data_IF_489837289709
#
_entry.id   IF_489837289709
#
_cell.length_a   1.000
_cell.length_b   1.000
_cell.length_c   1.000
_cell.angle_alpha   90.00
_cell.angle_beta   90.00
_cell.angle_gamma   90.00
#
_symmetry.space_group_name_H-M   'P 1'
#
loop_
_entity.id
_entity.type
_entity.pdbx_description
1 polymer ?
#
# COMPACT_ATOMS: atom_id res chain seq x y z
N UNK A 1 19.45 7.97 -34.97
CA UNK A 1 19.15 7.98 -36.63
C UNK A 1 17.79 7.18 -36.46
N UNK A 2 16.57 7.53 -36.19
CA UNK A 2 15.69 6.32 -36.07
C UNK A 2 14.56 6.71 -37.68
N UNK A 3 14.84 5.60 -38.61
CA UNK A 3 14.54 5.93 -39.72
C UNK A 3 12.63 5.30 -39.07
N UNK A 4 11.26 6.37 -39.39
CA UNK A 4 10.55 6.02 -39.22
C UNK A 4 9.74 5.56 -40.69
N UNK A 5 9.45 4.52 -40.78
CA UNK A 5 8.93 4.16 -41.89
C UNK A 5 7.31 4.63 -41.80
N UNK A 6 7.11 5.38 -43.11
CA UNK A 6 5.47 5.48 -43.41
C UNK A 6 4.89 4.86 -43.15
N UNK A 7 4.16 3.62 -42.44
CA UNK A 7 3.47 2.73 -42.41
C UNK A 7 2.09 3.12 -43.21
N UNK A 8 1.71 3.21 -44.44
CA UNK A 8 0.46 3.66 -45.56
C UNK A 8 -0.52 2.56 -44.65
N UNK A 9 -1.90 4.23 -44.09
CA UNK A 9 -2.78 3.29 -43.23
C UNK A 9 -2.95 2.17 -43.93
N UNK A 10 -3.63 0.79 -44.06
CA UNK A 10 -4.21 0.21 -44.59
C UNK A 10 -5.95 0.18 -44.48
N UNK A 11 -6.71 0.39 -45.70
CA UNK A 11 -8.25 0.97 -45.13
C UNK A 11 -8.87 -0.19 -44.54
N UNK A 12 -9.74 0.46 -42.91
CA UNK A 12 -10.13 -0.43 -41.91
C UNK A 12 -11.46 -1.39 -43.09
N UNK A 13 -11.67 -2.65 -42.15
CA UNK A 13 -12.74 -3.55 -42.84
C UNK A 13 -14.00 -2.68 -42.56
N UNK A 14 -14.58 -1.83 -41.82
CA UNK A 14 -15.16 -1.08 -41.90
C UNK A 14 -15.75 -0.06 -43.39
N UNK A 15 -14.21 0.93 -43.69
CA UNK A 15 -14.23 1.42 -45.20
C UNK A 15 -14.44 0.81 -46.14
N UNK A 16 -14.00 -1.13 -46.29
CA UNK A 16 -14.64 -1.71 -47.24
C UNK A 16 -16.20 -1.89 -47.36
N UNK A 17 -16.72 -2.01 -46.15
CA UNK A 17 -17.92 -2.31 -46.11
C UNK A 17 -18.99 -1.18 -46.31
N UNK A 18 -18.46 0.10 -45.94
CA UNK A 18 -19.32 1.51 -46.63
C UNK A 18 -19.21 1.55 -48.01
N UNK A 19 -17.74 1.20 -48.63
CA UNK A 19 -17.90 1.24 -50.52
C UNK A 19 -18.23 0.58 -50.88
N UNK A 20 -18.82 -0.84 -50.39
CA UNK A 20 -19.40 -2.24 -50.52
C UNK A 20 -21.39 -1.54 -50.90
N UNK A 21 -21.83 -0.98 -49.87
CA UNK A 21 -22.73 -0.68 -49.34
C UNK A 21 -23.06 0.65 -51.06
N UNK A 22 -22.42 1.50 -50.70
CA UNK A 22 -22.34 2.03 -52.08
C UNK A 22 -22.87 1.51 -53.29
N UNK A 23 -21.11 0.50 -53.08
CA UNK A 23 -21.25 -0.06 -54.93
C UNK A 23 -22.79 -0.90 -55.44
N UNK A 24 -23.01 -1.41 -54.24
CA UNK A 24 -24.47 -2.24 -54.04
C UNK A 24 -25.87 -0.79 -54.73
N UNK A 25 -25.66 0.12 -53.52
CA UNK A 25 -26.47 1.09 -54.29
C UNK A 25 -26.97 1.56 -55.47
N UNK A 26 -25.37 1.57 -56.20
CA UNK A 26 -25.37 2.33 -57.55
C UNK A 26 -25.65 1.04 -58.27
N UNK A 27 -25.59 -0.03 -58.18
CA UNK A 27 -25.93 -1.19 -59.01
C UNK A 27 -27.33 -1.44 -58.75
N UNK A 28 -27.91 -1.33 -57.83
CA UNK A 28 -29.75 -1.65 -57.47
C UNK A 28 -30.33 -0.19 -58.79
N UNK A 29 -29.85 1.49 -58.48
CA UNK A 29 -30.21 2.05 -59.26
C UNK A 29 -29.74 2.21 -61.01
N UNK A 30 -28.90 1.18 -61.20
CA UNK A 30 -28.44 1.03 -62.84
C UNK A 30 -29.26 0.01 -63.18
N UNK A 31 -29.92 -1.38 -62.59
CA UNK A 31 -30.67 -1.97 -63.10
C UNK A 31 -31.94 -1.90 -63.22
N UNK A 32 -32.38 -0.61 -62.42
CA UNK A 32 -34.03 0.37 -62.31
C UNK A 32 -33.92 1.41 -63.72
N UNK A 33 -32.98 1.25 -64.15
CA UNK A 33 -32.88 2.22 -65.24
C UNK A 33 -32.53 1.49 -66.81
N UNK A 34 -31.63 0.47 -66.30
CA UNK A 34 -31.93 -0.44 -67.54
C UNK A 34 -30.41 -0.24 -68.43
N UNK A 35 -29.72 0.15 -67.66
CA UNK A 35 -28.27 0.32 -68.18
C UNK A 35 -27.43 -0.64 -68.23
N UNK A 36 -27.21 -1.79 -69.29
CA UNK A 36 -26.40 -2.76 -69.22
C UNK A 36 -24.99 -3.00 -69.22
N UNK A 37 -24.23 -1.58 -69.70
CA UNK A 37 -23.06 -1.72 -69.68
C UNK A 37 -22.66 -1.07 -68.45
N UNK A 38 -24.02 -0.11 -67.67
CA UNK A 38 -23.23 -0.10 -66.35
C UNK A 38 -23.36 -0.90 -65.19
N UNK A 39 -24.30 -1.87 -65.30
CA UNK A 39 -24.70 -3.23 -64.57
C UNK A 39 -23.41 -3.68 -64.54
N UNK A 40 -22.51 -4.12 -65.58
CA UNK A 40 -21.43 -4.64 -65.58
C UNK A 40 -20.22 -4.67 -65.05
N UNK A 41 -19.97 -3.29 -65.30
CA UNK A 41 -18.86 -2.43 -64.45
C UNK A 41 -19.11 -2.83 -62.94
N UNK A 42 -20.53 -2.47 -62.44
CA UNK A 42 -20.87 -2.20 -60.72
C UNK A 42 -21.07 -3.43 -60.65
N UNK A 43 -21.41 -4.52 -61.06
CA UNK A 43 -21.02 -5.92 -60.20
C UNK A 43 -19.75 -6.77 -60.13
N UNK A 44 -18.69 -6.14 -61.19
CA UNK A 44 -17.06 -6.31 -60.83
C UNK A 44 -16.65 -5.34 -59.84
N UNK A 45 -17.17 -4.03 -59.52
CA UNK A 45 -16.67 -3.55 -58.09
C UNK A 45 -17.24 -3.80 -57.04
N UNK A 46 -18.37 -4.64 -56.99
CA UNK A 46 -19.00 -5.37 -55.79
C UNK A 46 -18.58 -6.22 -55.26
N UNK A 47 -18.09 -7.36 -56.60
CA UNK A 47 -17.38 -8.63 -56.53
C UNK A 47 -15.79 -8.20 -55.82
N UNK A 48 -15.12 -6.82 -56.71
CA UNK A 48 -13.93 -6.48 -55.90
C UNK A 48 -13.78 -6.09 -54.68
N UNK A 49 -14.86 -5.80 -53.94
CA UNK A 49 -15.20 -5.01 -52.40
C UNK A 49 -15.31 -6.13 -51.84
N UNK A 50 -16.29 -7.07 -51.93
CA UNK A 50 -16.28 -8.23 -51.25
C UNK A 50 -15.34 -8.98 -51.17
N UNK A 51 -14.47 -9.12 -52.20
CA UNK A 51 -12.80 -9.42 -51.95
C UNK A 51 -11.80 -8.99 -50.97
N UNK A 52 -11.42 -7.71 -50.80
CA UNK A 52 -10.81 -6.96 -50.37
C UNK A 52 -11.63 -6.65 -48.90
N UNK A 53 -13.02 -7.16 -48.40
CA UNK A 53 -13.57 -6.84 -47.37
C UNK A 53 -12.92 -8.25 -46.60
N UNK A 54 -13.55 -9.21 -47.32
CA UNK A 54 -12.87 -10.78 -46.84
C UNK A 54 -11.56 -10.62 -46.27
N UNK A 55 -10.55 -10.26 -47.28
CA UNK A 55 -8.84 -10.01 -46.74
C UNK A 55 -8.61 -8.88 -45.67
N UNK A 56 -9.74 -7.81 -45.20
CA UNK A 56 -9.72 -7.12 -44.17
C UNK A 56 -10.30 -8.08 -42.76
N UNK A 57 -11.06 -8.83 -42.86
CA UNK A 57 -11.34 -9.89 -41.71
C UNK A 57 -10.55 -10.28 -41.46
N UNK A 58 -9.95 -11.20 -42.14
CA UNK A 58 -8.89 -12.44 -41.95
C UNK A 58 -7.79 -11.50 -40.55
N UNK A 59 -7.41 -10.17 -41.39
CA UNK A 59 -6.37 -9.65 -40.34
C UNK A 59 -6.81 -8.93 -39.35
N UNK A 60 -7.97 -9.52 -39.22
CA UNK A 60 -8.57 -8.62 -37.78
C UNK A 60 -8.09 -9.74 -36.33
N UNK A 61 -7.87 -9.31 -35.41
CA UNK A 61 -7.27 -10.38 -33.96
C UNK A 61 -8.14 -11.32 -33.71
N UNK A 62 -7.88 -12.33 -33.74
CA UNK A 62 -8.65 -13.11 -32.99
C UNK A 62 -8.80 -13.33 -31.19
N UNK A 63 -9.64 -12.32 -30.90
CA UNK A 63 -9.69 -11.98 -29.57
C UNK A 63 -9.82 -13.29 -28.53
N UNK A 64 -10.68 -14.14 -28.95
CA UNK A 64 -10.50 -15.90 -28.45
C UNK A 64 -9.06 -16.22 -28.10
N UNK A 65 -8.17 -16.36 -28.65
CA UNK A 65 -6.83 -16.02 -28.87
C UNK A 65 -6.24 -15.60 -27.63
N UNK A 66 -6.59 -16.28 -26.11
CA UNK A 66 -5.63 -16.16 -25.47
C UNK A 66 -6.82 -15.20 -24.04
N UNK A 67 -8.17 -15.27 -24.34
CA UNK A 67 -9.16 -15.20 -23.30
C UNK A 67 -9.26 -16.19 -22.05
N UNK A 68 -9.38 -16.84 -22.23
CA UNK A 68 -8.96 -18.18 -21.19
C UNK A 68 -7.90 -17.68 -20.26
N UNK A 69 -6.58 -17.47 -20.91
CA UNK A 69 -5.10 -17.12 -19.86
C UNK A 69 -5.47 -15.70 -19.61
N UNK A 70 -5.90 -14.57 -20.28
CA UNK A 70 -6.44 -13.49 -19.27
C UNK A 70 -6.97 -13.39 -18.69
N UNK A 71 -8.48 -14.43 -18.62
CA UNK A 71 -9.48 -14.50 -17.72
C UNK A 71 -8.86 -15.39 -16.37
N UNK A 72 -8.04 -15.95 -16.12
CA UNK A 72 -7.22 -16.48 -15.34
C UNK A 72 -6.55 -15.70 -14.51
N UNK A 73 -5.56 -14.94 -15.40
CA UNK A 73 -4.86 -13.64 -15.06
C UNK A 73 -5.62 -12.83 -14.16
N UNK A 74 -7.14 -12.46 -14.76
CA UNK A 74 -7.60 -11.68 -13.97
C UNK A 74 -7.76 -12.39 -12.62
N UNK A 75 -8.21 -13.03 -12.67
CA UNK A 75 -9.27 -13.98 -11.18
C UNK A 75 -7.71 -14.16 -10.04
N UNK A 76 -6.58 -14.75 -10.55
CA UNK A 76 -5.45 -14.13 -9.81
C UNK A 76 -5.11 -13.37 -9.38
N UNK A 77 -5.13 -12.07 -10.08
CA UNK A 77 -4.81 -11.08 -8.83
C UNK A 77 -6.43 -10.03 -8.67
N UNK A 78 -7.51 -11.15 -8.63
CA UNK A 78 -8.50 -10.11 -7.65
C UNK A 78 -8.14 -11.38 -6.43
N UNK A 79 -7.79 -12.23 -6.33
CA UNK A 79 -7.43 -13.37 -4.93
C UNK A 79 -6.37 -12.96 -4.49
N UNK A 80 -5.48 -11.87 -5.02
CA UNK A 80 -4.56 -11.82 -4.37
C UNK A 80 -4.92 -9.61 -3.49
N UNK A 81 -5.53 -9.49 -3.99
CA UNK A 81 -5.93 -8.10 -3.61
C UNK A 81 -7.03 -8.12 -2.65
N UNK A 82 -7.63 -9.46 -2.56
CA UNK A 82 -8.69 -9.85 -1.21
C UNK A 82 -7.46 -10.26 -0.55
N UNK A 83 -6.82 -11.09 -0.23
CA UNK A 83 -5.34 -11.04 0.94
C UNK A 83 -4.77 -9.75 1.25
N UNK A 84 -4.33 -9.20 0.19
CA UNK A 84 -3.77 -7.81 0.46
C UNK A 84 -5.16 -6.91 1.66
N UNK A 85 -5.77 -7.20 1.14
CA UNK A 85 -7.15 -5.99 2.21
C UNK A 85 -7.41 -7.09 3.48
N UNK A 86 -7.59 -8.14 3.44
CA UNK A 86 -7.37 -8.90 4.62
C UNK A 86 -5.92 -8.40 5.72
N UNK A 87 -4.78 -8.65 4.99
CA UNK A 87 -3.52 -8.06 5.54
C UNK A 87 -3.99 -6.40 6.12
N UNK A 88 -4.65 -5.69 4.99
CA UNK A 88 -4.92 -4.21 5.61
C UNK A 88 -5.75 -3.67 6.67
N UNK A 89 -6.86 -4.83 6.47
CA UNK A 89 -7.99 -4.72 7.77
C UNK A 89 -7.01 -5.03 9.25
N UNK A 90 -5.90 -6.24 9.30
CA UNK A 90 -5.33 -6.88 10.05
C UNK A 90 -4.39 -5.56 11.09
N UNK A 91 -4.26 -4.87 9.93
CA UNK A 91 -2.73 -3.72 10.34
C UNK A 91 -3.71 -2.16 10.62
N UNK A 92 -4.81 -2.02 10.05
CA UNK A 92 -5.69 -0.99 10.54
C UNK A 92 -6.12 -1.28 11.97
N UNK A 93 -6.47 -2.90 12.93
CA UNK A 93 -6.51 -2.85 13.76
C UNK A 93 -5.68 -2.54 15.00
N UNK A 94 -4.43 -2.49 14.56
CA UNK A 94 -3.05 -1.84 15.23
C UNK A 94 -3.37 -0.01 15.24
N UNK A 95 -4.13 0.05 16.35
CA UNK A 95 -4.88 1.37 16.51
C UNK A 95 -3.29 2.18 17.00
N UNK A 96 -2.31 3.01 15.68
CA UNK A 96 -1.76 3.77 15.91
C UNK A 96 -1.73 5.45 15.83
N UNK A 97 -2.29 5.82 16.67
CA UNK A 97 -2.46 7.31 16.72
C UNK A 97 -1.56 8.01 16.42
N UNK A 98 -1.49 9.40 15.81
CA UNK A 98 -0.44 10.27 15.47
C UNK A 98 -0.54 10.89 16.64
N UNK A 99 0.59 11.23 17.64
CA UNK A 99 0.01 11.59 19.02
C UNK A 99 1.52 11.74 19.81
N UNK A 100 1.64 13.04 19.98
CA UNK A 100 2.65 13.40 20.95
C UNK A 100 1.99 13.20 22.63
N UNK A 101 3.28 13.06 23.28
CA UNK A 101 3.55 13.00 24.59
C UNK A 101 3.16 14.18 25.29
N UNK A 102 2.01 14.91 25.80
CA UNK A 102 1.83 16.25 26.40
C UNK A 102 2.88 16.46 27.37
N UNK A 103 3.58 15.44 28.66
CA UNK A 103 4.06 15.86 29.42
C UNK A 103 5.91 15.21 28.84
N UNK A 104 6.38 15.93 29.70
CA UNK A 104 7.90 15.46 30.20
C UNK A 104 8.12 14.19 30.59
N UNK A 105 8.67 13.06 30.52
CA UNK A 105 8.66 11.86 31.36
C UNK A 105 9.99 11.82 31.77
N UNK A 106 9.68 11.51 33.20
CA UNK A 106 10.79 11.04 34.00
C UNK A 106 11.24 9.88 34.73
N UNK A 107 12.57 9.33 34.88
CA UNK A 107 12.49 7.81 35.51
C UNK A 107 11.90 8.33 37.15
N UNK A 108 11.02 6.73 37.55
CA UNK A 108 10.69 6.49 38.65
C UNK A 108 11.64 6.91 39.77
N UNK A 109 12.72 6.28 39.85
CA UNK A 109 13.87 5.92 40.47
C UNK A 109 14.75 7.25 40.86
N UNK A 110 15.40 7.70 39.81
CA UNK A 110 16.16 8.55 39.79
C UNK A 110 15.79 9.69 39.20
N UNK A 111 14.83 10.68 38.90
CA UNK A 111 13.72 11.37 38.45
C UNK A 111 14.62 12.13 36.93
N UNK A 112 15.56 11.31 36.49
CA UNK A 112 16.21 11.93 35.61
C UNK A 112 15.27 11.74 34.29
N UNK A 113 15.31 12.60 33.34
CA UNK A 113 14.53 13.27 31.90
C UNK A 113 14.67 12.22 31.03
N UNK A 114 13.68 11.04 30.80
CA UNK A 114 14.00 10.16 29.40
C UNK A 114 13.48 10.76 28.57
N UNK A 115 12.48 11.50 28.25
CA UNK A 115 12.12 12.04 27.29
C UNK A 115 11.42 13.38 27.27
N UNK A 116 11.47 14.73 26.08
CA UNK A 116 10.59 15.55 26.69
C UNK A 116 9.47 15.57 26.48
N UNK A 117 8.51 16.40 26.60
CA UNK A 117 7.21 16.88 26.01
C UNK A 117 7.04 16.96 24.44
N UNK A 118 5.90 16.42 23.77
CA UNK A 118 6.18 16.73 22.32
C UNK A 118 6.98 15.88 21.54
N UNK A 119 7.95 14.94 22.26
CA UNK A 119 9.14 14.55 21.06
C UNK A 119 8.99 12.89 20.80
N UNK A 120 7.20 12.28 20.88
CA UNK A 120 6.66 10.80 20.59
C UNK A 120 6.04 11.23 19.42
N UNK A 121 6.10 10.20 18.35
CA UNK A 121 5.45 10.49 17.29
C UNK A 121 4.05 10.06 17.18
N UNK A 122 3.68 8.74 18.33
CA UNK A 122 2.47 7.72 18.20
C UNK A 122 2.33 7.42 18.80
N UNK A 123 0.68 7.05 19.59
CA UNK A 123 0.17 6.28 20.64
C UNK A 123 0.21 4.55 20.24
N UNK A 124 0.82 3.81 20.87
CA UNK A 124 -0.33 2.37 20.62
C UNK A 124 -1.10 2.28 21.60
N UNK A 125 -2.23 2.06 21.77
CA UNK A 125 -2.94 1.62 22.73
C UNK A 125 -2.86 0.18 23.26
N UNK A 126 -2.21 -0.08 22.82
CA UNK A 126 -2.10 -1.99 23.02
C UNK A 126 -1.80 -3.03 24.47
N UNK A 127 -2.01 -3.46 24.79
CA UNK A 127 -1.41 -4.49 26.32
C UNK A 127 -0.60 -5.78 26.09
N UNK A 128 0.96 -5.46 26.39
CA UNK A 128 2.05 -5.84 26.37
C UNK A 128 2.76 -6.52 27.50
N UNK A 129 3.20 -7.97 27.92
CA UNK A 129 3.87 -8.75 28.80
C UNK A 129 5.10 -7.63 28.53
N UNK A 130 5.37 -6.94 29.94
CA UNK A 130 6.95 -6.70 30.11
C UNK A 130 7.79 -7.23 30.98
N UNK A 131 8.68 -7.35 31.19
CA UNK A 131 9.48 -7.49 32.41
C UNK A 131 9.27 -7.02 33.56
N UNK A 132 9.40 -7.35 34.74
CA UNK A 132 8.89 -6.86 36.11
C UNK A 132 10.43 -5.94 35.81
N UNK A 133 9.90 -4.56 36.43
CA UNK A 133 11.35 -4.17 36.76
C UNK A 133 12.25 -4.63 37.69
N UNK A 134 12.17 -5.58 38.99
CA UNK A 134 13.01 -6.17 39.38
C UNK A 134 12.72 -7.91 39.10
N UNK A 135 13.21 -8.00 38.89
CA UNK A 135 13.48 -10.25 38.80
C UNK A 135 13.51 -10.50 40.26
N UNK A 136 12.92 -11.24 40.89
CA UNK A 136 13.14 -12.22 42.14
C UNK A 136 14.01 -13.35 41.59
N UNK A 137 15.00 -13.57 43.00
CA UNK A 137 16.57 -14.30 42.65
C UNK A 137 15.92 -15.90 42.95
N UNK A 138 16.15 -16.65 41.72
CA UNK A 138 16.31 -18.19 42.10
C UNK A 138 15.17 -18.41 41.46
N UNK A 139 14.46 -18.18 40.51
CA UNK A 139 13.48 -18.09 39.76
C UNK A 139 14.15 -18.26 37.96
N UNK A 140 13.53 -19.59 37.55
CA UNK A 140 14.39 -19.65 36.10
C UNK A 140 13.84 -18.84 34.97
N UNK A 141 12.64 -18.41 34.83
CA UNK A 141 12.05 -17.67 34.16
C UNK A 141 11.79 -16.48 34.17
N UNK A 142 12.11 -14.96 33.31
CA UNK A 142 12.02 -13.78 33.23
C UNK A 142 10.34 -13.17 33.76
N UNK A 143 10.24 -13.11 34.75
CA UNK A 143 9.07 -12.56 35.06
C UNK A 143 8.37 -11.46 34.91
N UNK A 144 7.04 -11.28 34.15
CA UNK A 144 6.49 -10.57 33.24
C UNK A 144 5.33 -9.84 33.67
N UNK A 145 4.44 -8.33 33.49
CA UNK A 145 3.43 -8.00 33.89
C UNK A 145 2.96 -7.35 32.70
N UNK A 146 1.13 -7.58 32.36
CA UNK A 146 0.77 -6.93 31.10
C UNK A 146 1.13 -5.23 31.62
N UNK A 147 1.27 -4.55 30.72
CA UNK A 147 1.70 -2.73 30.79
C UNK A 147 0.93 -2.11 29.47
N UNK A 148 0.32 -1.32 29.75
CA UNK A 148 -0.29 -0.88 28.33
C UNK A 148 -0.32 0.39 28.23
N UNK A 149 -0.65 1.05 26.52
CA UNK A 149 -0.14 2.23 26.31
C UNK A 149 1.29 2.70 26.54
N UNK A 150 1.67 2.87 24.90
CA UNK A 150 3.22 3.05 24.63
C UNK A 150 3.07 4.35 23.59
N UNK A 151 4.07 5.02 24.15
CA UNK A 151 4.24 6.32 23.01
C UNK A 151 5.50 5.88 22.03
N UNK A 152 5.28 6.15 20.82
CA UNK A 152 6.40 5.33 20.19
C UNK A 152 7.17 6.94 19.34
N UNK A 153 8.57 6.38 19.29
CA UNK A 153 9.65 7.30 19.65
C UNK A 153 10.25 6.64 18.26
N UNK A 154 10.47 7.52 17.16
CA UNK A 154 11.10 7.03 15.75
C UNK A 154 12.95 7.25 15.85
N UNK A 155 13.02 8.22 16.33
CA UNK A 155 14.88 8.92 16.42
C UNK A 155 15.09 8.35 18.08
N UNK A 156 16.12 7.50 18.20
CA UNK A 156 16.92 7.27 19.49
C UNK A 156 17.62 8.74 20.14
N UNK A 157 17.57 9.73 19.33
CA UNK A 157 18.58 10.98 19.69
C UNK A 157 16.94 11.78 20.03
N UNK A 158 15.82 11.31 20.18
CA UNK A 158 14.29 12.05 21.05
C UNK A 158 14.98 12.27 22.31
N UNK A 159 15.67 10.68 22.63
CA UNK A 159 15.46 10.69 24.07
C UNK A 159 16.82 11.19 24.80
N UNK A 160 16.53 11.82 26.04
CA UNK A 160 17.18 12.33 26.90
C UNK A 160 18.49 11.62 27.33
N UNK A 161 17.84 10.74 28.41
CA UNK A 161 18.33 9.55 29.19
C UNK A 161 17.89 8.63 29.24
N UNK A 162 17.59 7.77 27.96
CA UNK A 162 17.59 6.06 27.97
C UNK A 162 18.90 5.31 27.52
N UNK A 163 18.43 3.68 28.10
CA UNK A 163 19.46 2.84 27.96
C UNK A 163 18.98 1.45 26.89
N UNK A 164 19.88 1.03 26.47
CA UNK A 164 19.19 -0.15 25.76
C UNK A 164 19.92 -1.70 26.91
N UNK A 165 18.65 -2.73 26.38
CA UNK A 165 19.09 -3.86 27.02
C UNK A 165 19.68 -4.51 26.36
N UNK A 166 20.73 -5.33 26.25
CA UNK A 166 21.29 -6.51 25.36
C UNK A 166 20.29 -7.51 25.13
N UNK A 167 19.95 -7.69 23.44
CA UNK A 167 19.12 -8.62 23.36
C UNK A 167 19.57 -10.53 23.97
N UNK A 168 18.33 -10.31 24.22
CA UNK A 168 17.58 -11.60 24.87
C UNK A 168 16.38 -12.40 23.90
N UNK A 169 16.60 -13.66 23.39
CA UNK A 169 15.54 -14.13 22.64
C UNK A 169 15.27 -13.21 21.32
N UNK A 170 16.12 -12.27 20.67
CA UNK A 170 15.51 -11.30 20.16
C UNK A 170 15.11 -9.74 20.40
N UNK A 171 14.21 -10.02 21.57
CA UNK A 171 13.65 -8.68 22.52
C UNK A 171 14.99 -7.79 23.41
N UNK A 172 14.73 -7.17 22.77
CA UNK A 172 15.41 -5.58 23.28
C UNK A 172 13.96 -4.58 24.51
N UNK A 173 14.89 -4.10 25.77
CA UNK A 173 14.21 -3.37 26.31
C UNK A 173 15.09 -2.17 26.38
N UNK A 174 14.25 -1.47 26.59
CA UNK A 174 14.64 0.48 26.92
C UNK A 174 14.19 0.16 28.48
N UNK A 175 15.89 0.95 29.46
CA UNK A 175 16.26 1.60 30.55
C UNK A 175 16.42 2.84 30.87
N UNK A 176 16.02 3.22 31.64
CA UNK A 176 16.80 4.62 32.57
C UNK A 176 18.34 4.48 31.75
N UNK A 177 18.39 5.86 31.33
CA UNK A 177 19.98 5.70 30.89
C UNK A 177 21.03 6.00 32.46
N UNK A 178 20.28 6.38 33.45
CA UNK A 178 21.53 7.10 34.36
C UNK A 178 21.47 6.01 35.68
N UNK A 179 20.22 5.08 36.15
CA UNK A 179 20.12 4.42 37.07
C UNK A 179 19.97 3.09 36.33
N UNK A 180 20.18 2.61 35.61
CA UNK A 180 20.05 1.04 34.54
C UNK A 180 18.69 0.72 35.12
N UNK A 181 17.49 1.24 35.66
CA UNK A 181 15.96 0.48 36.14
C UNK A 181 15.41 0.33 34.98
N UNK A 182 14.57 -0.45 34.72
CA UNK A 182 13.60 -0.81 33.71
C UNK A 182 13.28 -2.84 33.93
N UNK A 183 12.50 -2.22 32.86
CA UNK A 183 12.47 -1.99 31.63
C UNK A 183 11.26 -0.68 31.65
N UNK A 184 11.57 0.57 31.20
CA UNK A 184 10.63 1.43 30.81
C UNK A 184 9.74 1.66 29.61
N UNK A 185 10.11 0.44 28.86
CA UNK A 185 9.91 0.33 27.06
C UNK A 185 10.22 -0.83 26.88
N UNK A 186 9.66 -0.90 24.99
CA UNK A 186 10.47 -1.83 24.61
C UNK A 186 10.91 -1.27 23.05
N UNK A 187 11.84 -2.14 22.26
CA UNK A 187 12.21 -1.69 20.98
C UNK A 187 11.33 -3.03 20.33
N UNK A 188 10.51 -2.81 19.25
CA UNK A 188 10.07 -3.31 18.33
C UNK A 188 11.04 -4.23 17.13
N UNK A 189 11.29 -5.15 17.36
CA UNK A 189 11.69 -5.98 16.30
C UNK A 189 11.30 -6.00 14.45
N UNK A 190 9.94 -5.44 14.39
CA UNK A 190 9.79 -5.62 13.11
C UNK A 190 10.51 -4.38 12.83
N UNK A 191 9.87 -3.58 13.29
CA UNK A 191 10.25 -1.77 12.40
C UNK A 191 11.19 -0.69 13.27
N UNK A 192 12.05 -1.56 14.34
CA UNK A 192 12.94 -1.33 15.06
C UNK A 192 12.33 0.25 15.35
N UNK A 193 11.08 0.21 16.13
CA UNK A 193 10.62 1.75 17.10
C UNK A 193 10.73 1.05 18.11
N UNK A 194 10.83 2.91 19.24
CA UNK A 194 11.05 2.61 20.49
C UNK A 194 9.88 2.69 21.04
N UNK A 195 9.52 1.94 21.94
CA UNK A 195 8.42 2.41 22.90
C UNK A 195 8.59 2.44 24.06
N UNK A 196 7.93 4.07 24.30
CA UNK A 196 8.73 4.07 25.96
C UNK A 196 6.72 3.79 26.76
N UNK A 197 6.59 3.39 28.00
CA UNK A 197 5.27 3.43 28.40
C UNK A 197 5.09 4.51 29.69
N UNK A 198 4.72 4.98 30.07
CA UNK A 198 3.94 6.47 31.18
C UNK A 198 3.57 5.64 32.52
N UNK A 199 3.28 4.67 32.15
CA UNK A 199 2.98 3.22 33.56
C UNK A 199 4.12 3.30 34.23
N UNK A 200 5.63 3.21 33.58
CA UNK A 200 6.84 2.98 34.41
C UNK A 200 7.67 4.27 34.70
N UNK A 201 6.59 5.38 34.11
CA UNK A 201 7.91 6.85 34.28
C UNK A 201 6.88 7.39 35.01
N UNK A 202 7.27 8.83 35.47
CA UNK A 202 6.42 9.68 35.89
C UNK A 202 6.29 11.31 34.50
N UNK A 203 5.44 11.84 35.04
CA UNK A 203 5.55 13.40 34.33
C UNK A 203 6.15 14.17 35.54
N UNK A 204 6.89 15.22 34.92
CA UNK A 204 7.52 16.40 35.97
C UNK A 204 6.21 17.41 35.57
N UNK A 205 6.27 17.50 37.33
CA UNK A 205 5.04 18.08 37.51
C UNK A 205 5.59 19.51 37.26
N UNK A 206 4.95 20.60 36.19
CA UNK A 206 5.24 22.28 36.29
C UNK A 206 5.09 22.61 37.50
N UNK A 207 5.95 22.70 38.17
CA UNK A 207 5.36 23.74 39.64
C UNK A 207 5.06 25.23 38.97
N UNK A 208 3.78 25.27 38.87
CA UNK A 208 3.06 26.84 38.78
C UNK A 208 2.77 27.25 40.40
N UNK A 209 3.82 27.33 41.53
CA UNK A 209 3.29 28.02 41.89
C UNK A 209 2.67 29.70 42.02
N UNK A 210 1.24 29.76 42.29
CA UNK A 210 0.90 31.34 42.16
C UNK A 210 1.52 31.92 42.87
N UNK A 211 2.38 32.75 42.89
CA UNK A 211 2.71 34.31 43.01
C UNK A 211 1.34 34.78 43.69
N UNK A 212 1.60 34.90 45.33
CA UNK A 212 0.60 35.43 45.88
C UNK A 212 1.30 36.84 46.21
N UNK A 213 0.01 37.42 45.57
CA UNK A 213 0.47 39.55 45.76
C UNK A 213 0.14 39.63 46.87
#
# INVERSE_FOLDING_TARGET
>A
MSSTSKEANKPSAESYLNKLYADLYHLVNSVEKGSGSELTVRLRNVESDIANFKEAIKTLPDISVGEGKQRGQISALYKQIEKKDELLESLAAFSLDARTNEDTLICKECKTVVILKNMTTEFLNEERDLPLPRQKKGIDHTQTEPVRGYFGVKDIFAFENVGFTRSSEGKRYLVCGECEQGPVGFVDTLTEMNYVTPERLAVQQTTNSPVEN
#
